data_IF_557759799346
#
_entry.id   IF_557759799346
#
_cell.length_a   1.000
_cell.length_b   1.000
_cell.length_c   1.000
_cell.angle_alpha   90.00
_cell.angle_beta   90.00
_cell.angle_gamma   90.00
#
_symmetry.space_group_name_H-M   'P 1'
#
loop_
_entity.id
_entity.type
_entity.pdbx_description
1 polymer ?
#
# COMPACT_ATOMS: atom_id res chain seq x y z
N UNK A 1 -1.66 -9.17 20.99
CA UNK A 1 -0.49 -9.01 19.60
C UNK A 1 -1.59 -8.04 18.75
N UNK A 2 -1.32 -6.79 18.85
CA UNK A 2 -2.35 -5.91 18.75
C UNK A 2 -2.59 -5.71 16.84
N UNK A 3 -3.91 -5.88 16.96
CA UNK A 3 -4.55 -5.66 15.10
C UNK A 3 -4.25 -4.57 15.00
N UNK A 4 -3.08 -4.45 14.31
CA UNK A 4 -2.58 -2.74 13.80
C UNK A 4 -3.59 -2.49 12.94
N UNK A 5 -3.95 -0.94 13.13
CA UNK A 5 -4.36 -0.16 11.53
C UNK A 5 -4.09 -0.75 10.60
N UNK A 6 -4.88 -1.50 9.52
CA UNK A 6 -4.67 -1.54 7.96
C UNK A 6 -4.23 -0.43 7.38
N UNK A 7 -3.08 -0.21 7.03
CA UNK A 7 -2.70 0.87 6.22
C UNK A 7 -3.76 0.69 4.48
N UNK A 8 -4.52 2.26 4.53
CA UNK A 8 -5.21 1.86 3.04
C UNK A 8 -3.86 2.55 1.98
N UNK A 9 -4.54 1.68 0.84
CA UNK A 9 -3.30 2.83 -0.35
C UNK A 9 -4.15 2.76 -1.40
N UNK A 10 -3.84 3.98 -2.11
CA UNK A 10 -4.82 4.43 -3.13
C UNK A 10 -3.79 4.36 -4.22
N UNK A 11 -4.44 4.24 -5.38
CA UNK A 11 -3.27 4.25 -6.60
C UNK A 11 -3.80 5.69 -7.31
N UNK A 12 -3.05 6.56 -7.28
CA UNK A 12 -2.77 8.16 -8.24
C UNK A 12 -2.07 8.01 -9.35
N UNK A 13 -2.91 8.60 -10.36
CA UNK A 13 -2.11 8.57 -11.59
C UNK A 13 -0.60 7.17 -11.60
N UNK A 14 -1.39 6.37 -11.39
CA UNK A 14 -0.37 5.17 -11.67
C UNK A 14 1.09 4.52 -10.16
N UNK A 15 0.62 5.45 -9.58
CA UNK A 15 1.92 5.07 -8.58
C UNK A 15 0.60 4.89 -6.94
N UNK A 16 1.22 3.75 -6.23
CA UNK A 16 0.38 4.06 -4.92
C UNK A 16 1.22 4.40 -3.80
N UNK A 17 -0.22 5.69 -3.44
CA UNK A 17 -0.02 6.54 -2.21
C UNK A 17 0.02 5.81 -0.91
N UNK A 18 0.11 5.62 0.22
CA UNK A 18 -0.23 5.18 1.37
C UNK A 18 -0.95 6.65 1.88
N UNK A 19 -2.52 6.08 2.10
CA UNK A 19 -3.18 6.65 2.54
C UNK A 19 -4.07 6.39 3.91
N UNK A 20 -3.13 6.87 5.39
CA UNK A 20 -3.48 6.35 6.61
C UNK A 20 -4.67 6.91 7.18
N UNK A 21 -5.10 7.46 6.92
CA UNK A 21 -6.19 9.25 6.97
C UNK A 21 -7.59 8.61 6.50
N UNK A 22 -7.45 7.91 5.34
CA UNK A 22 -8.88 7.70 4.26
C UNK A 22 -8.76 8.72 3.26
N UNK A 23 -8.10 9.69 2.95
CA UNK A 23 -8.27 10.92 2.72
C UNK A 23 -8.42 11.22 1.31
N UNK A 24 -7.96 10.13 0.52
CA UNK A 24 -7.66 10.41 -0.68
C UNK A 24 -8.71 9.69 -1.61
N UNK A 25 -9.07 10.16 -2.79
CA UNK A 25 -10.19 9.67 -3.64
C UNK A 25 -9.49 8.92 -4.57
N UNK A 26 -10.38 7.87 -4.59
CA UNK A 26 -10.02 6.20 -5.64
C UNK A 26 -10.37 5.04 -4.94
N UNK A 27 -9.58 4.49 -5.70
CA UNK A 27 -9.52 2.52 -5.50
C UNK A 27 -8.78 2.74 -4.16
N UNK A 28 -9.21 2.24 -3.16
CA UNK A 28 -8.11 1.31 -1.96
C UNK A 28 -8.03 0.12 -1.76
N UNK A 29 -6.98 -0.34 -1.21
CA UNK A 29 -6.49 -1.38 -1.35
C UNK A 29 -5.84 -1.56 0.38
N UNK A 30 -6.25 -2.52 1.12
CA UNK A 30 -5.58 -2.28 2.39
C UNK A 30 -4.61 -3.50 3.46
N UNK A 31 -3.53 -2.76 3.74
CA UNK A 31 -2.29 -3.96 3.97
C UNK A 31 -1.82 -3.54 5.38
N UNK A 32 -1.24 -4.61 6.28
CA UNK A 32 -0.62 -4.15 7.19
C UNK A 32 0.76 -2.99 7.09
N UNK A 33 0.58 -2.37 7.92
CA UNK A 33 1.63 -1.29 7.92
C UNK A 33 3.01 -1.76 8.17
N UNK A 34 3.53 -3.22 7.43
CA UNK A 34 4.39 -3.64 8.31
C UNK A 34 5.78 -3.67 7.28
N UNK A 35 7.10 -3.89 6.75
CA UNK A 35 8.09 -4.43 5.75
C UNK A 35 7.61 -5.42 5.13
N UNK A 36 7.15 -6.59 5.91
CA UNK A 36 6.79 -7.73 5.96
C UNK A 36 5.55 -8.06 4.80
N UNK A 37 4.67 -7.77 5.10
CA UNK A 37 3.63 -7.64 4.69
C UNK A 37 3.54 -6.81 3.47
N UNK A 38 4.67 -5.30 3.13
CA UNK A 38 3.97 -4.74 1.91
C UNK A 38 4.87 -5.58 1.17
N UNK A 39 6.38 -5.94 1.34
CA UNK A 39 6.98 -6.67 0.15
C UNK A 39 6.50 -7.76 0.31
N UNK A 40 5.60 -8.78 0.53
CA UNK A 40 4.88 -9.63 -0.32
C UNK A 40 3.63 -9.80 -0.67
N UNK A 41 3.07 -8.29 -0.74
CA UNK A 41 2.22 -7.89 -1.59
C UNK A 41 2.55 -7.24 -2.67
N UNK A 42 4.04 -6.57 -2.84
CA UNK A 42 4.12 -6.42 -3.88
C UNK A 42 4.77 -7.82 -5.01
N UNK A 43 5.82 -8.70 -4.38
CA UNK A 43 6.09 -9.62 -5.12
C UNK A 43 5.21 -10.51 -5.72
N UNK A 44 3.91 -10.90 -5.12
CA UNK A 44 2.54 -11.07 -5.51
C UNK A 44 1.74 -10.16 -6.21
N UNK A 45 1.94 -9.28 -6.46
CA UNK A 45 1.76 -8.43 -7.64
C UNK A 45 -0.03 -8.60 -6.93
N UNK A 46 0.19 -8.31 -5.48
CA UNK A 46 -1.27 -7.89 -5.03
C UNK A 46 -2.31 -6.52 -5.48
N UNK A 47 -0.95 -5.31 -5.57
CA UNK A 47 -1.58 -3.99 -6.13
C UNK A 47 -2.03 -4.17 -6.66
N UNK A 48 -1.19 -4.21 -8.41
CA UNK A 48 -2.20 -4.00 -9.22
C UNK A 48 -3.38 -4.72 -9.72
N UNK A 49 -3.35 -6.24 -9.46
CA UNK A 49 -4.58 -6.88 -9.20
C UNK A 49 -5.64 -6.23 -8.64
N UNK A 50 -5.41 -5.73 -7.12
CA UNK A 50 -6.96 -5.22 -7.10
C UNK A 50 -6.88 -3.58 -7.08
N UNK A 51 -6.04 -3.50 -7.69
CA UNK A 51 -6.25 -2.39 -8.51
C UNK A 51 -7.20 -1.94 -9.93
N UNK A 52 -6.77 -3.31 -10.25
CA UNK A 52 -6.95 -3.60 -12.19
C UNK A 52 -6.04 -2.64 -12.96
N UNK A 53 -4.85 -2.58 -12.44
CA UNK A 53 -3.96 -1.35 -13.03
C UNK A 53 -3.07 -2.18 -14.17
N UNK A 54 -3.16 -2.30 -15.65
CA UNK A 54 -2.53 -2.67 -16.56
C UNK A 54 -0.55 -2.72 -16.61
N UNK A 55 -0.03 -2.56 -15.78
CA UNK A 55 1.44 -2.66 -15.71
C UNK A 55 1.76 -2.63 -13.53
N UNK A 56 2.99 -2.74 -13.78
CA UNK A 56 3.49 -2.45 -11.99
C UNK A 56 3.34 -1.16 -11.73
N UNK A 57 2.84 -1.02 -10.58
CA UNK A 57 2.82 -0.09 -9.43
C UNK A 57 4.03 0.30 -9.35
N UNK A 58 3.77 1.80 -9.32
CA UNK A 58 5.44 2.42 -8.58
C UNK A 58 4.83 1.91 -6.68
N UNK A 59 5.67 1.61 -6.26
CA UNK A 59 5.34 1.23 -4.47
C UNK A 59 6.36 2.31 -3.51
N UNK A 60 7.61 2.80 -4.26
CA UNK A 60 8.04 3.39 -3.91
C UNK A 60 7.70 4.12 -2.40
N UNK A 61 6.78 4.99 -2.50
CA UNK A 61 5.97 5.63 -1.78
C UNK A 61 5.31 4.71 -0.31
N UNK A 62 5.13 3.73 -0.39
CA UNK A 62 4.70 2.47 0.50
C UNK A 62 5.95 2.59 1.17
N UNK A 63 7.01 2.11 0.51
CA UNK A 63 8.30 1.32 1.62
C UNK A 63 8.64 2.33 2.38
N UNK A 64 9.03 3.89 1.59
CA UNK A 64 9.47 4.96 2.62
C UNK A 64 8.15 5.07 3.43
N UNK A 65 7.42 4.68 3.68
CA UNK A 65 6.25 5.04 4.63
C UNK A 65 6.07 4.31 5.79
N UNK A 66 6.24 2.96 4.88
CA UNK A 66 6.06 1.71 6.34
C UNK A 66 7.98 1.71 6.94
N UNK A 67 8.63 2.19 6.57
CA UNK A 67 9.97 2.37 7.12
C UNK A 67 10.32 3.62 8.11
N UNK A 68 9.28 4.68 7.78
CA UNK A 68 8.60 5.25 8.93
C UNK A 68 7.88 5.31 9.98
N UNK A 69 7.00 4.46 9.53
CA UNK A 69 5.88 3.54 10.74
C UNK A 69 6.14 2.50 11.94
N UNK A 70 7.13 2.32 11.43
CA UNK A 70 8.13 0.90 12.27
C UNK A 70 9.31 1.31 12.76
N UNK A 71 9.25 1.35 14.02
CA UNK A 71 10.13 1.85 15.22
C UNK A 71 11.59 0.35 14.95
#
# INVERSE_FOLDING_TARGET
MAKSELLRIVVDEGACAPDPRGTLPGRGAYVHPTSVCLDLAVRRRAFPRAFKAKGPLDTAALTRFVGRVTP
#
